data_IF_886783182619
#
_entry.id   IF_886783182619
#
_cell.length_a   1.000
_cell.length_b   1.000
_cell.length_c   1.000
_cell.angle_alpha   90.00
_cell.angle_beta   90.00
_cell.angle_gamma   90.00
#
_symmetry.space_group_name_H-M   'P 1'
#
loop_
_entity.id
_entity.type
_entity.pdbx_description
1 polymer ?
#
# COMPACT_ATOMS: atom_id res chain seq x y z
N UNK A 1 -10.47 -10.35 -34.20
CA UNK A 1 -8.89 -10.69 -33.66
C UNK A 1 -8.82 -9.83 -32.57
N UNK A 2 -9.25 -9.77 -31.58
CA UNK A 2 -8.88 -9.23 -30.14
C UNK A 2 -7.65 -9.98 -29.95
N UNK A 3 -6.37 -9.17 -29.77
CA UNK A 3 -5.07 -9.39 -29.25
C UNK A 3 -5.23 -8.92 -27.84
N UNK A 4 -4.99 -9.78 -26.79
CA UNK A 4 -4.81 -9.79 -25.43
C UNK A 4 -3.36 -8.92 -25.50
N UNK A 5 -3.85 -7.77 -25.07
CA UNK A 5 -2.52 -7.59 -24.27
C UNK A 5 -2.69 -7.47 -22.83
N UNK A 6 -0.89 -8.35 -23.20
CA UNK A 6 -0.21 -8.99 -21.66
C UNK A 6 -0.27 -8.03 -21.02
N UNK A 7 -0.39 -8.03 -19.35
CA UNK A 7 -0.02 -7.24 -18.15
C UNK A 7 1.44 -6.66 -18.61
N UNK A 8 2.25 -7.97 -19.21
CA UNK A 8 3.98 -7.29 -18.92
C UNK A 8 4.55 -6.46 -19.72
N UNK A 9 3.49 -6.06 -20.94
CA UNK A 9 3.86 -4.38 -20.94
C UNK A 9 4.02 -3.63 -20.52
N UNK A 10 2.94 -3.76 -19.54
CA UNK A 10 2.54 -2.16 -18.38
C UNK A 10 4.00 -1.77 -17.81
N UNK A 11 4.92 -2.68 -16.99
CA UNK A 11 6.08 -2.49 -16.24
C UNK A 11 6.91 -1.85 -17.04
N UNK A 12 7.15 -2.53 -18.09
CA UNK A 12 8.35 -1.65 -19.13
C UNK A 12 8.51 -0.14 -19.22
N UNK A 13 7.58 0.64 -19.03
CA UNK A 13 7.42 2.09 -19.03
C UNK A 13 7.72 3.02 -17.75
N UNK A 14 7.73 2.17 -16.50
CA UNK A 14 8.13 2.56 -15.21
C UNK A 14 10.02 3.34 -15.22
N UNK A 15 10.07 3.88 -15.31
CA UNK A 15 11.41 4.91 -15.27
C UNK A 15 11.79 4.87 -13.47
N UNK A 16 12.51 3.94 -13.61
CA UNK A 16 13.61 4.58 -12.17
C UNK A 16 14.48 5.58 -12.37
N UNK A 17 14.32 6.92 -11.98
CA UNK A 17 15.23 7.44 -11.89
C UNK A 17 15.88 7.44 -10.39
N UNK A 18 17.07 8.07 -10.35
CA UNK A 18 18.22 7.95 -9.00
C UNK A 18 18.29 9.72 -8.61
N UNK A 19 17.17 9.13 -7.18
CA UNK A 19 17.46 10.16 -6.45
C UNK A 19 18.93 9.84 -5.36
N UNK A 20 19.69 11.00 -4.38
CA UNK A 20 20.52 10.04 -3.69
C UNK A 20 20.10 9.07 -2.64
N UNK A 21 18.93 8.67 -2.74
CA UNK A 21 18.63 7.88 -2.16
C UNK A 21 17.71 6.29 -3.03
N UNK A 22 18.71 6.15 -3.70
CA UNK A 22 17.93 4.60 -4.87
C UNK A 22 16.82 4.90 -5.44
N UNK A 23 16.75 4.09 -6.32
CA UNK A 23 15.46 4.06 -7.26
C UNK A 23 14.56 4.63 -6.78
N UNK A 24 13.76 5.83 -6.88
CA UNK A 24 12.12 5.33 -7.09
C UNK A 24 11.24 5.41 -8.15
N UNK A 25 10.59 4.26 -8.12
CA UNK A 25 9.58 4.30 -8.73
C UNK A 25 9.00 5.48 -9.29
N UNK A 26 8.92 6.13 -10.64
CA UNK A 26 8.54 7.15 -11.23
C UNK A 26 7.58 6.62 -12.30
N UNK A 27 6.10 7.03 -12.01
CA UNK A 27 5.41 6.83 -12.93
C UNK A 27 4.34 8.22 -13.58
N UNK A 28 5.59 9.04 -13.90
CA UNK A 28 5.92 10.06 -14.61
C UNK A 28 5.73 9.50 -16.27
N UNK A 29 4.95 9.83 -17.12
CA UNK A 29 4.72 9.21 -18.53
C UNK A 29 3.71 7.24 -18.57
N UNK A 30 3.44 7.12 -17.48
CA UNK A 30 2.45 5.88 -17.39
C UNK A 30 0.82 6.33 -16.54
N UNK A 31 0.02 5.44 -17.00
CA UNK A 31 -1.35 6.48 -16.51
C UNK A 31 -1.98 5.41 -15.80
N UNK A 32 -1.26 5.15 -14.58
CA UNK A 32 -1.28 4.16 -13.23
C UNK A 32 -2.59 3.97 -13.02
N UNK A 33 -3.55 5.09 -13.04
CA UNK A 33 -4.83 4.99 -12.78
C UNK A 33 -5.59 3.62 -14.02
N UNK A 34 -5.51 4.15 -14.91
CA UNK A 34 -6.17 3.60 -16.64
C UNK A 34 -5.30 2.14 -16.53
N UNK A 35 -4.02 1.84 -17.16
CA UNK A 35 -3.62 0.68 -17.34
C UNK A 35 -3.42 -0.33 -15.59
N UNK A 36 -3.22 -0.07 -14.39
CA UNK A 36 -3.29 -0.38 -13.53
C UNK A 36 -4.63 -0.86 -12.63
N UNK A 37 -5.84 0.53 -12.55
CA UNK A 37 -6.48 -0.06 -11.86
C UNK A 37 -7.86 -0.06 -12.49
N UNK A 38 -8.08 0.18 -13.47
CA UNK A 38 -9.62 0.39 -14.37
C UNK A 38 -9.42 -0.77 -15.70
N UNK A 39 -8.30 -0.76 -16.86
CA UNK A 39 -7.99 -1.95 -17.17
C UNK A 39 -7.80 -3.20 -16.90
N UNK A 40 -7.64 -3.06 -15.62
CA UNK A 40 -6.64 -4.77 -15.12
C UNK A 40 -7.32 -5.85 -14.69
N UNK A 41 -8.98 -5.54 -14.53
CA UNK A 41 -9.54 -6.23 -13.59
C UNK A 41 -9.13 -6.17 -12.13
N UNK A 42 -8.80 -5.02 -11.94
CA UNK A 42 -8.49 -4.90 -9.77
C UNK A 42 -9.24 -4.99 -9.13
N UNK A 43 -10.78 -5.16 -9.72
CA UNK A 43 -11.93 -4.09 -9.21
C UNK A 43 -12.34 -5.06 -7.73
N UNK A 44 -11.45 -6.40 -7.38
CA UNK A 44 -11.72 -6.92 -5.83
C UNK A 44 -10.93 -6.21 -5.45
N UNK A 45 -9.76 -6.09 -5.65
CA UNK A 45 -8.43 -5.76 -4.97
C UNK A 45 -8.80 -4.39 -4.21
N UNK A 46 -9.55 -3.24 -4.97
CA UNK A 46 -9.76 -1.87 -4.68
C UNK A 46 -10.63 -2.01 -3.72
N UNK A 47 -11.85 -2.79 -4.08
CA UNK A 47 -12.82 -3.10 -2.79
C UNK A 47 -12.94 -3.56 -1.45
N UNK A 48 -11.31 -4.44 -2.18
CA UNK A 48 -10.42 -5.43 -0.59
C UNK A 48 -9.89 -4.06 0.17
N UNK A 49 -9.05 -3.68 -0.53
CA UNK A 49 -8.43 -2.43 0.07
C UNK A 49 -9.40 -1.20 1.04
N UNK A 50 -10.42 -0.80 0.42
CA UNK A 50 -11.09 0.28 0.75
C UNK A 50 -12.43 -0.46 1.85
N UNK A 51 -12.58 -1.63 1.53
CA UNK A 51 -13.42 -2.21 3.02
C UNK A 51 -12.42 -2.41 4.30
N UNK A 52 -10.74 -2.80 4.33
CA UNK A 52 -10.15 -2.29 5.09
C UNK A 52 -9.83 -1.00 5.94
N UNK A 53 -9.76 -0.34 4.87
CA UNK A 53 -9.55 0.91 4.88
C UNK A 53 -10.69 1.84 5.92
N UNK A 54 -11.77 1.33 5.91
CA UNK A 54 -13.21 1.80 6.32
C UNK A 54 -13.18 1.42 7.90
N UNK A 55 -12.30 0.41 8.23
CA UNK A 55 -12.22 -0.42 9.53
C UNK A 55 -11.10 0.30 10.17
N UNK A 56 -10.25 0.57 9.55
CA UNK A 56 -8.85 1.02 10.61
C UNK A 56 -8.96 2.52 10.63
N UNK A 57 -9.22 3.35 9.64
CA UNK A 57 -9.18 4.45 9.21
C UNK A 57 -9.90 4.90 10.99
N UNK A 58 -9.69 6.02 11.67
CA UNK A 58 -10.56 7.00 12.24
C UNK A 58 -11.89 7.81 11.84
N UNK A 59 -12.53 7.46 12.52
CA UNK A 59 -14.42 8.52 12.05
C UNK A 59 -13.82 9.98 11.39
N UNK A 60 -13.31 10.57 12.54
CA UNK A 60 -13.31 11.92 12.42
C UNK A 60 -11.74 11.95 12.73
N UNK A 61 -10.75 13.06 11.98
CA UNK A 61 -9.46 12.99 11.72
C UNK A 61 -9.32 14.88 11.42
N UNK A 62 -8.44 15.46 11.98
CA UNK A 62 -8.03 16.92 11.62
C UNK A 62 -7.70 17.57 10.91
N UNK A 63 -6.15 16.73 11.08
CA UNK A 63 -5.48 16.86 9.91
C UNK A 63 -4.67 15.09 9.66
N UNK A 64 -4.87 14.90 8.05
CA UNK A 64 -4.75 13.66 7.49
C UNK A 64 -4.08 13.61 6.35
N UNK A 65 -2.84 12.86 6.33
CA UNK A 65 -2.39 12.73 4.74
C UNK A 65 -2.37 11.50 4.12
N UNK A 66 -2.79 11.00 3.22
CA UNK A 66 -2.70 9.94 2.19
C UNK A 66 -0.78 10.18 1.59
N UNK A 67 -0.10 9.22 2.14
CA UNK A 67 1.38 9.04 1.31
C UNK A 67 0.97 8.28 0.58
N UNK A 68 2.21 8.44 -0.31
CA UNK A 68 2.00 7.79 -1.73
C UNK A 68 0.85 7.52 -2.73
N UNK A 69 -0.13 8.41 -2.05
CA UNK A 69 -1.50 7.80 -2.49
C UNK A 69 -1.57 8.42 -3.90
N UNK A 70 -1.06 8.75 -4.67
CA UNK A 70 -0.58 8.17 -6.33
C UNK A 70 -2.15 9.42 -6.67
N UNK A 71 -3.20 9.24 -7.20
CA UNK A 71 -3.96 10.24 -8.26
C UNK A 71 -5.08 10.06 -7.34
N UNK A 72 -4.83 9.98 -5.99
CA UNK A 72 -6.16 9.88 -5.02
C UNK A 72 -7.11 8.38 -4.65
N UNK A 73 -6.91 7.66 -5.63
CA UNK A 73 -7.62 6.58 -5.83
C UNK A 73 -8.61 6.08 -4.41
N UNK A 74 -8.06 6.30 -3.22
CA UNK A 74 -8.52 6.01 -1.62
C UNK A 74 -9.30 7.50 -0.97
N UNK A 75 -9.32 8.64 -2.21
CA UNK A 75 -9.39 9.86 -1.50
C UNK A 75 -11.02 9.51 -0.81
N UNK A 76 -12.03 9.18 -1.40
CA UNK A 76 -13.33 8.66 -1.17
C UNK A 76 -13.46 7.99 0.33
N UNK A 77 -13.25 7.64 0.35
CA UNK A 77 -12.82 6.90 2.05
C UNK A 77 -12.33 7.75 2.87
N UNK A 78 -11.26 8.40 3.19
CA UNK A 78 -11.06 9.58 3.97
C UNK A 78 -11.05 10.99 3.77
N UNK A 79 -11.94 11.63 2.93
CA UNK A 79 -12.32 12.86 2.39
C UNK A 79 -13.51 12.84 3.64
N UNK A 80 -14.74 12.29 3.57
CA UNK A 80 -15.62 12.57 4.39
C UNK A 80 -15.58 12.15 5.92
N UNK A 81 -14.26 12.25 6.23
CA UNK A 81 -13.50 11.81 7.52
C UNK A 81 -12.73 12.95 8.48
N UNK A 82 -11.87 13.47 7.36
CA UNK A 82 -11.10 14.61 7.29
C UNK A 82 -11.15 16.01 7.23
N UNK A 83 -11.10 16.80 8.37
CA UNK A 83 -11.33 18.52 8.52
C UNK A 83 -10.58 18.85 6.89
N UNK A 84 -9.43 18.56 7.05
CA UNK A 84 -8.01 19.18 6.17
C UNK A 84 -7.48 17.24 5.95
N UNK A 85 -7.16 17.43 3.98
CA UNK A 85 -6.51 16.15 3.47
C UNK A 85 -5.14 16.67 3.09
N UNK A 86 -4.77 16.51 2.62
CA UNK A 86 -3.56 15.93 1.99
C UNK A 86 -2.93 14.89 1.40
N UNK A 87 -2.70 14.50 -0.29
CA UNK A 87 -1.91 13.53 -0.84
C UNK A 87 -0.92 13.94 -0.68
N UNK A 88 -0.16 12.99 -0.64
CA UNK A 88 1.67 13.52 -0.51
C UNK A 88 1.90 12.00 -1.77
N UNK A 89 3.12 12.36 -2.91
CA UNK A 89 3.35 11.66 -3.92
C UNK A 89 4.50 12.32 -4.57
N UNK A 90 5.26 11.42 -5.21
CA UNK A 90 6.60 11.87 -6.10
C UNK A 90 6.09 11.95 -7.00
N UNK A 91 5.06 11.39 -7.84
CA UNK A 91 4.98 11.10 -9.49
C UNK A 91 3.51 12.91 -9.33
N UNK A 92 4.31 14.06 -10.63
CA UNK A 92 3.64 14.86 -10.85
C UNK A 92 2.56 14.74 -10.90
N UNK A 93 2.82 13.41 -12.23
CA UNK A 93 1.61 13.18 -13.53
C UNK A 93 0.00 12.99 -12.35
N UNK A 94 0.81 11.88 -11.47
CA UNK A 94 -0.40 11.57 -10.40
C UNK A 94 -1.34 12.74 -9.76
N UNK A 95 -0.27 13.31 -9.49
CA UNK A 95 -1.18 14.54 -8.50
C UNK A 95 -1.67 15.64 -8.89
N UNK A 96 -1.57 15.85 -10.42
CA UNK A 96 -2.44 16.63 -11.28
C UNK A 96 -3.59 15.73 -11.78
N UNK A 97 -3.31 14.49 -12.04
CA UNK A 97 -5.09 13.83 -11.91
C UNK A 97 -5.73 13.93 -10.44
N UNK A 98 -5.31 13.67 -9.37
CA UNK A 98 -5.83 14.15 -7.97
C UNK A 98 -6.41 15.18 -8.22
N UNK A 99 -5.88 16.65 -8.63
CA UNK A 99 -6.10 17.81 -8.62
C UNK A 99 -7.21 17.95 -9.35
N UNK A 100 -7.56 17.58 -10.62
CA UNK A 100 -8.49 17.62 -11.46
C UNK A 100 -9.55 17.00 -10.93
N UNK A 101 -9.38 15.44 -10.33
CA UNK A 101 -10.71 15.40 -9.56
C UNK A 101 -11.19 15.57 -8.57
N UNK A 102 -10.09 16.07 -7.87
CA UNK A 102 -10.81 16.38 -6.16
C UNK A 102 -11.10 17.80 -5.61
N UNK A 103 -10.41 18.92 -7.17
CA UNK A 103 -9.95 20.43 -6.97
C UNK A 103 -9.88 20.64 -5.38
N UNK A 104 -10.30 21.48 -4.40
CA UNK A 104 -9.94 22.39 -3.41
C UNK A 104 -10.27 21.38 -2.65
N UNK A 105 -10.92 20.22 -2.39
CA UNK A 105 -11.24 19.15 -1.28
C UNK A 105 -9.69 18.36 -1.02
N UNK A 106 -8.96 18.47 -1.91
CA UNK A 106 -8.03 17.06 -1.38
C UNK A 106 -6.41 18.30 -2.10
N UNK A 107 -6.11 19.00 -0.64
CA UNK A 107 -4.40 19.31 -1.27
C UNK A 107 -3.56 18.23 -1.83
N UNK A 108 -2.68 18.84 -2.53
CA UNK A 108 -1.91 17.86 -2.74
C UNK A 108 0.14 18.30 -2.72
N UNK A 109 0.51 17.66 -2.25
CA UNK A 109 2.00 18.05 -2.63
C UNK A 109 3.09 17.18 -2.57
N UNK A 110 3.67 17.57 -3.29
CA UNK A 110 4.84 16.88 -4.10
C UNK A 110 6.16 16.63 -3.78
N UNK A 111 6.71 15.31 -3.29
CA UNK A 111 8.52 15.54 -2.48
C UNK A 111 9.04 13.85 -2.32
N UNK A 112 9.72 13.58 -1.71
CA UNK A 112 10.35 12.52 -1.92
C UNK A 112 10.04 11.82 -0.28
N UNK A 113 9.70 10.87 0.33
CA UNK A 113 8.95 10.24 1.51
C UNK A 113 10.20 10.31 2.40
N UNK A 114 11.49 9.93 1.85
CA UNK A 114 12.37 10.02 2.53
C UNK A 114 12.91 11.23 3.48
N UNK A 115 12.27 12.25 3.02
CA UNK A 115 12.21 13.65 3.66
C UNK A 115 11.24 14.40 3.04
N UNK A 116 9.86 14.38 3.73
CA UNK A 116 8.06 14.95 3.65
C UNK A 116 8.97 16.64 3.95
N UNK A 117 8.20 17.33 3.40
CA UNK A 117 8.30 18.68 3.97
C UNK A 117 7.45 19.12 4.97
N UNK A 118 6.81 18.09 5.47
CA UNK A 118 5.61 18.14 6.54
C UNK A 118 6.63 18.91 7.93
N UNK A 119 5.86 19.28 8.44
CA UNK A 119 6.65 19.65 10.55
C UNK A 119 6.41 18.50 11.33
N UNK A 120 7.07 17.99 12.41
CA UNK A 120 7.15 17.41 13.33
C UNK A 120 5.41 17.69 14.17
N UNK A 121 4.66 16.28 14.18
CA UNK A 121 3.77 16.36 14.71
C UNK A 121 2.45 16.88 13.69
N UNK A 122 2.85 17.18 12.73
CA UNK A 122 1.66 17.80 11.46
C UNK A 122 0.31 17.32 11.69
N UNK A 123 0.16 15.75 11.60
CA UNK A 123 -0.71 14.86 11.29
C UNK A 123 -1.29 14.06 12.31
N UNK A 124 -2.80 14.52 12.24
CA UNK A 124 -3.48 13.55 13.25
C UNK A 124 -3.63 11.48 12.92
N UNK A 125 -4.11 11.78 11.86
CA UNK A 125 -3.81 10.17 10.96
C UNK A 125 -3.06 10.56 9.90
N UNK A 126 -2.68 9.05 9.36
CA UNK A 126 -1.98 8.85 8.10
C UNK A 126 -2.12 7.98 7.46
N UNK A 127 -2.62 6.91 6.13
CA UNK A 127 -2.59 6.11 5.11
C UNK A 127 -1.20 5.92 4.73
N UNK A 128 -0.92 4.95 4.07
CA UNK A 128 0.10 4.51 3.30
C UNK A 128 -0.41 3.42 2.70
N UNK A 129 -0.74 2.76 1.58
CA UNK A 129 -0.86 1.87 1.05
C UNK A 129 -0.74 1.60 -0.85
N UNK A 130 -0.38 0.52 -0.67
CA UNK A 130 0.63 0.02 -1.75
C UNK A 130 1.60 0.57 -2.09
N UNK A 131 2.39 1.05 -1.17
CA UNK A 131 3.71 1.74 -1.20
C UNK A 131 5.08 1.46 -0.60
N UNK A 132 4.62 0.29 0.26
CA UNK A 132 6.19 0.13 1.10
C UNK A 132 6.80 -0.93 0.48
N UNK A 133 6.27 -1.62 -0.64
CA UNK A 133 6.88 -2.60 -1.57
C UNK A 133 8.17 -1.87 -2.28
N UNK A 134 8.04 -0.49 -2.85
CA UNK A 134 9.05 0.30 -2.81
C UNK A 134 10.38 0.75 -2.64
N UNK A 135 10.15 0.78 -1.06
CA UNK A 135 10.78 1.27 -0.27
C UNK A 135 12.19 0.17 -0.06
N UNK A 136 13.66 0.67 -0.17
CA UNK A 136 14.79 -0.24 0.51
C UNK A 136 14.91 -0.26 1.93
N UNK A 137 15.12 0.76 2.44
CA UNK A 137 14.98 1.32 3.79
C UNK A 137 13.66 2.03 4.44
N UNK A 138 12.86 0.48 4.57
CA UNK A 138 11.43 1.25 5.48
C UNK A 138 11.44 1.28 6.70
N UNK A 139 12.89 1.29 7.34
CA UNK A 139 12.83 1.86 8.47
C UNK A 139 12.89 2.97 8.76
N UNK A 140 13.68 4.05 7.75
CA UNK A 140 13.71 5.62 7.54
C UNK A 140 12.41 6.00 7.11
N UNK A 141 11.88 5.30 5.83
CA UNK A 141 10.27 5.91 5.85
C UNK A 141 9.32 5.71 7.20
N UNK A 142 9.43 4.79 8.00
CA UNK A 142 8.75 4.60 9.01
C UNK A 142 9.00 5.78 10.10
N UNK A 143 10.27 6.03 10.38
CA UNK A 143 10.80 6.69 11.09
C UNK A 143 9.88 8.51 10.93
N UNK A 144 10.08 8.41 9.35
CA UNK A 144 9.79 9.87 8.66
C UNK A 144 8.13 10.16 9.10
N UNK A 145 7.43 9.08 8.67
CA UNK A 145 5.97 9.03 9.43
C UNK A 145 5.34 9.34 10.87
N UNK A 146 6.46 8.41 11.57
CA UNK A 146 6.41 8.74 12.75
C UNK A 146 6.96 10.25 13.38
N UNK A 147 7.83 10.85 12.83
CA UNK A 147 7.79 12.26 13.03
C UNK A 147 6.68 13.11 12.66
N UNK A 148 6.16 13.01 11.45
CA UNK A 148 5.47 13.70 10.78
C UNK A 148 4.14 13.35 11.54
N UNK A 149 3.34 12.68 12.68
CA UNK A 149 2.38 12.11 12.67
C UNK A 149 2.77 12.87 14.46
N UNK A 150 0.98 13.80 14.97
CA UNK A 150 1.39 14.07 16.43
C UNK A 150 1.37 12.82 17.56
N UNK A 151 1.73 12.89 18.75
CA UNK A 151 1.96 11.58 19.41
C UNK A 151 0.39 11.39 20.32
N UNK A 152 -0.16 9.99 19.79
CA UNK A 152 -1.18 9.22 19.93
C UNK A 152 -1.80 9.38 18.34
N UNK A 153 -1.38 10.08 17.49
CA UNK A 153 -1.90 9.82 15.96
C UNK A 153 -1.98 8.27 15.58
N UNK A 154 -2.49 8.79 14.21
CA UNK A 154 -3.23 6.96 13.64
C UNK A 154 -2.22 6.88 12.75
N UNK A 155 -1.88 5.87 12.24
CA UNK A 155 -1.23 5.40 10.76
C UNK A 155 -1.63 4.03 10.15
N UNK A 156 -2.74 4.34 9.19
CA UNK A 156 -2.91 3.03 8.43
C UNK A 156 -2.16 2.65 7.90
N UNK A 157 -0.89 1.42 7.70
CA UNK A 157 0.10 1.09 6.59
C UNK A 157 -0.56 -0.31 6.45
N UNK A 158 0.00 -0.30 5.02
CA UNK A 158 -0.51 -2.02 3.94
C UNK A 158 0.91 -1.91 3.57
N UNK A 159 0.97 -3.60 3.96
CA UNK A 159 2.44 -3.79 3.77
C UNK A 159 2.15 -5.41 2.71
N UNK A 160 2.78 -5.51 1.53
CA UNK A 160 2.59 -6.96 0.57
C UNK A 160 3.77 -7.78 1.36
N UNK A 161 2.88 -8.87 1.45
CA UNK A 161 3.64 -9.74 2.19
C UNK A 161 4.55 -10.86 1.50
N UNK A 162 5.58 -11.23 2.17
CA UNK A 162 6.22 -12.12 1.33
C UNK A 162 5.75 -13.69 1.81
N UNK A 163 4.95 -13.74 3.03
CA UNK A 163 4.77 -15.13 3.88
C UNK A 163 3.29 -15.52 3.11
N UNK A 164 2.71 -15.42 1.68
CA UNK A 164 1.69 -16.34 1.71
C UNK A 164 1.81 -17.34 0.85
N UNK A 165 0.33 -18.13 1.39
CA UNK A 165 0.18 -19.40 0.89
C UNK A 165 0.58 -20.27 -0.62
N UNK A 166 0.16 -19.67 -1.55
CA UNK A 166 0.53 -19.58 -2.77
C UNK A 166 2.42 -19.76 -2.65
N UNK A 167 2.92 -18.75 -2.29
CA UNK A 167 4.09 -18.31 -2.02
C UNK A 167 4.70 -20.07 -0.98
N UNK A 168 4.47 -20.33 -0.14
CA UNK A 168 4.81 -21.14 0.81
C UNK A 168 4.85 -22.46 0.06
N UNK A 169 3.45 -23.02 -0.62
CA UNK A 169 3.53 -24.22 -1.70
C UNK A 169 4.53 -24.11 -2.91
N UNK A 170 4.92 -23.18 -3.50
CA UNK A 170 5.70 -22.86 -4.26
C UNK A 170 7.54 -23.07 -3.86
N UNK A 171 7.67 -22.99 -2.80
CA UNK A 171 8.55 -22.61 -1.74
C UNK A 171 8.47 -24.84 -1.98
N UNK A 172 8.30 -24.92 -0.88
CA UNK A 172 8.50 -26.43 -0.68
C UNK A 172 8.53 -27.59 -1.77
N UNK A 173 7.39 -26.96 -3.07
CA UNK A 173 7.39 -27.94 -4.33
C UNK A 173 8.92 -27.58 -4.66
N UNK A 174 9.98 -26.57 -4.51
CA UNK A 174 11.11 -26.08 -5.07
C UNK A 174 10.77 -25.76 -6.46
N UNK A 175 9.62 -25.11 -6.30
CA UNK A 175 9.56 -24.00 -7.64
C UNK A 175 9.28 -22.53 -7.54
N UNK A 176 10.45 -22.16 -6.15
CA UNK A 176 10.67 -21.22 -5.76
C UNK A 176 12.20 -21.03 -5.40
N UNK A 177 13.03 -19.85 -5.14
CA UNK A 177 14.02 -19.94 -4.89
C UNK A 177 14.24 -18.99 -3.50
N UNK A 178 12.77 -18.17 -3.45
CA UNK A 178 12.42 -16.98 -2.36
C UNK A 178 11.76 -18.07 -1.12
N UNK A 179 12.45 -17.93 0.31
CA UNK A 179 11.82 -18.58 1.25
C UNK A 179 11.48 -17.60 1.95
N UNK A 180 9.61 -18.05 1.88
CA UNK A 180 8.45 -16.96 2.37
C UNK A 180 8.80 -17.16 3.86
N UNK A 181 9.40 -18.05 4.42
CA UNK A 181 9.80 -18.10 5.88
C UNK A 181 10.96 -17.57 6.63
N UNK A 182 11.58 -16.86 5.59
CA UNK A 182 12.90 -15.88 6.27
C UNK A 182 12.41 -14.84 6.40
N UNK A 183 12.48 -14.24 7.61
CA UNK A 183 12.37 -12.70 8.09
C UNK A 183 12.66 -11.59 7.41
N UNK A 184 14.21 -11.95 6.85
CA UNK A 184 14.91 -10.96 5.86
C UNK A 184 13.58 -10.11 4.63
N UNK A 185 13.77 -9.05 4.29
CA UNK A 185 13.49 -8.70 3.14
C UNK A 185 13.68 -9.61 1.83
N UNK A 186 12.88 -10.10 1.11
CA UNK A 186 13.25 -10.19 -0.45
C UNK A 186 13.28 -9.34 -1.56
N UNK A 187 13.96 -9.05 -1.91
CA UNK A 187 14.64 -8.27 -3.05
C UNK A 187 13.99 -8.75 -4.13
N UNK A 188 13.21 -8.16 -4.70
CA UNK A 188 12.50 -9.25 -6.27
C UNK A 188 13.32 -9.13 -7.61
N UNK A 189 14.46 -7.94 -7.39
CA UNK A 189 15.06 -6.97 -8.34
C UNK A 189 16.02 -8.41 -9.02
N UNK A 190 16.52 -8.90 -8.09
CA UNK A 190 17.02 -10.05 -8.39
C UNK A 190 16.30 -11.09 -9.73
N UNK A 191 15.10 -11.26 -9.69
CA UNK A 191 14.09 -12.17 -9.74
C UNK A 191 12.88 -11.08 -11.13
N UNK A 192 12.57 -10.14 -11.16
CA UNK A 192 11.68 -9.17 -11.53
C UNK A 192 12.12 -7.74 -11.88
N UNK A 193 12.20 -7.66 -13.12
CA UNK A 193 12.99 -6.02 -12.80
C UNK A 193 12.58 -4.90 -12.35
N UNK A 194 11.23 -5.34 -11.99
CA UNK A 194 10.31 -4.38 -11.58
C UNK A 194 10.52 -3.55 -10.25
N UNK A 195 11.45 -4.38 -9.41
CA UNK A 195 12.72 -3.95 -7.95
C UNK A 195 11.30 -4.10 -6.84
N UNK A 196 10.92 -4.84 -6.77
CA UNK A 196 9.39 -4.69 -5.28
C UNK A 196 10.67 -5.86 -4.31
N UNK A 197 10.42 -4.74 -2.87
CA UNK A 197 10.32 -5.82 -1.92
C UNK A 197 9.19 -6.52 -1.58
N UNK A 198 9.13 -7.32 -0.56
CA UNK A 198 8.54 -8.23 0.28
C UNK A 198 9.44 -8.44 1.26
N UNK A 199 8.17 -8.12 2.32
CA UNK A 199 8.30 -8.07 4.16
C UNK A 199 7.86 -9.47 4.80
N UNK A 200 8.30 -10.07 5.43
CA UNK A 200 7.97 -11.22 6.19
C UNK A 200 7.21 -10.25 7.12
N UNK A 201 5.67 -10.10 7.54
CA UNK A 201 5.01 -9.49 9.04
C UNK A 201 6.14 -9.26 10.07
N UNK A 202 6.64 -10.10 10.67
CA UNK A 202 7.08 -10.44 12.10
C UNK A 202 8.55 -9.57 11.48
N UNK A 203 9.46 -9.25 10.72
CA UNK A 203 9.97 -8.13 10.31
C UNK A 203 9.59 -6.65 10.37
N UNK A 204 8.19 -6.70 9.99
CA UNK A 204 7.93 -4.98 9.88
C UNK A 204 7.50 -5.43 10.96
N UNK A 205 6.90 -5.76 12.07
CA UNK A 205 6.10 -5.98 13.38
C UNK A 205 6.99 -5.51 13.99
N UNK A 206 8.69 -6.19 14.03
CA UNK A 206 9.79 -5.38 14.37
C UNK A 206 10.11 -3.97 13.89
N UNK A 207 9.80 -3.79 13.16
CA UNK A 207 10.59 -2.15 12.64
C UNK A 207 9.15 -1.69 13.11
N UNK A 208 8.14 -1.64 13.02
CA UNK A 208 7.05 -0.47 13.89
C UNK A 208 7.46 -0.39 15.19
N UNK A 209 7.35 -1.27 16.26
CA UNK A 209 8.23 -1.02 17.93
C UNK A 209 9.53 -0.11 17.61
N UNK A 210 10.34 -0.20 16.88
CA UNK A 210 11.84 -0.35 16.75
C UNK A 210 11.49 1.36 16.61
N UNK A 211 10.57 1.81 15.85
CA UNK A 211 10.31 3.27 15.45
C UNK A 211 9.19 4.07 16.07
N UNK A 212 8.62 3.55 17.20
CA UNK A 212 8.02 3.90 17.76
C UNK A 212 6.48 4.07 17.68
N UNK A 213 5.98 2.98 17.41
CA UNK A 213 4.12 2.68 16.73
C UNK A 213 4.23 1.57 17.71
N UNK A 214 2.79 1.24 17.71
CA UNK A 214 2.58 0.25 18.80
C UNK A 214 0.98 -0.20 17.94
N UNK A 215 1.00 -1.49 17.64
CA UNK A 215 0.21 -2.57 16.55
C UNK A 215 -1.23 -2.30 17.82
N UNK A 216 -1.99 -1.37 16.85
CA UNK A 216 -3.49 -1.76 17.40
C UNK A 216 -4.62 -2.78 17.06
N UNK A 217 -4.51 -2.93 15.57
CA UNK A 217 -5.52 -3.84 14.94
C UNK A 217 -4.77 -4.62 13.58
N UNK A 218 -4.85 -5.48 13.34
CA UNK A 218 -4.70 -6.08 11.78
C UNK A 218 -5.90 -6.67 10.90
N UNK A 219 -5.61 -6.60 9.54
CA UNK A 219 -6.02 -7.31 8.90
C UNK A 219 -5.50 -7.55 7.57
N UNK A 220 -5.90 -9.04 7.57
CA UNK A 220 -5.68 -9.60 6.64
C UNK A 220 -6.30 -9.54 4.63
N UNK A 221 -5.74 -8.79 4.02
CA UNK A 221 -6.65 -8.33 2.89
C UNK A 221 -5.81 -8.87 1.50
N UNK A 222 -7.31 -9.41 0.82
CA UNK A 222 -6.96 -9.74 -0.80
C UNK A 222 -6.92 -11.23 -0.86
N UNK A 223 -7.93 -11.91 0.21
CA UNK A 223 -7.73 -13.16 0.54
C UNK A 223 -8.06 -14.19 -1.01
N UNK A 224 -8.87 -13.54 -1.68
CA UNK A 224 -9.21 -14.08 -2.71
C UNK A 224 -8.80 -13.57 -3.92
N UNK A 225 -7.72 -12.65 -4.21
CA UNK A 225 -7.13 -12.46 -5.68
C UNK A 225 -7.40 -12.95 -6.84
N UNK A 226 -7.42 -14.79 -6.56
CA UNK A 226 -7.07 -15.48 -8.04
C UNK A 226 -8.16 -15.20 -8.71
N UNK A 227 -7.72 -15.35 -10.03
CA UNK A 227 -8.54 -15.04 -11.30
C UNK A 227 -9.58 -15.94 -11.32
N UNK A 228 -9.19 -17.21 -10.83
CA UNK A 228 -10.02 -18.31 -10.86
C UNK A 228 -11.44 -18.27 -9.97
N UNK A 229 -11.42 -17.87 -8.73
CA UNK A 229 -12.40 -17.34 -7.77
C UNK A 229 -13.11 -16.09 -8.58
N UNK A 230 -12.58 -15.40 -9.06
CA UNK A 230 -13.05 -14.05 -9.53
C UNK A 230 -14.34 -14.43 -10.33
N UNK A 231 -13.79 -15.44 -10.96
CA UNK A 231 -14.63 -15.76 -12.43
C UNK A 231 -16.06 -16.61 -12.20
N UNK A 232 -16.00 -17.55 -11.05
CA UNK A 232 -16.83 -18.15 -10.31
C UNK A 232 -17.95 -17.85 -9.61
N UNK A 233 -17.03 -17.21 -8.58
CA UNK A 233 -18.60 -16.09 -7.88
C UNK A 233 -18.52 -14.89 -7.79
N UNK A 234 -17.40 -13.91 -9.19
CA UNK A 234 -17.55 -13.00 -9.32
C UNK A 234 -17.32 -11.91 -7.93
N UNK A 235 -17.19 -10.88 -8.32
CA UNK A 235 -16.85 -9.51 -7.94
C UNK A 235 -17.34 -9.34 -5.85
N UNK A 236 -19.13 -8.96 -6.25
CA UNK A 236 -20.10 -9.29 -5.35
C UNK A 236 -19.85 -9.76 -4.10
N UNK A 237 -19.57 -11.44 -4.40
CA UNK A 237 -19.65 -11.96 -3.35
C UNK A 237 -18.31 -12.45 -2.76
N UNK A 238 -17.50 -12.54 -3.47
CA UNK A 238 -15.78 -12.11 -3.14
C UNK A 238 -15.65 -10.94 -1.60
N UNK A 239 -16.45 -10.06 -2.22
CA UNK A 239 -15.93 -8.49 -1.22
C UNK A 239 -16.94 -9.18 0.25
N UNK A 240 -18.04 -10.01 0.06
CA UNK A 240 -18.93 -10.24 0.81
C UNK A 240 -18.35 -10.87 1.98
N UNK A 241 -17.73 -12.16 1.22
CA UNK A 241 -16.74 -12.83 2.05
C UNK A 241 -15.06 -12.21 2.81
N UNK A 242 -14.89 -11.71 1.87
CA UNK A 242 -13.58 -11.06 2.38
C UNK A 242 -13.75 -10.08 3.41
N UNK A 243 -15.02 -8.97 3.54
CA UNK A 243 -15.21 -8.16 4.33
C UNK A 243 -15.48 -9.32 5.51
N UNK A 244 -16.03 -10.35 5.75
CA UNK A 244 -16.17 -11.13 7.57
C UNK A 244 -14.89 -11.90 7.45
N UNK A 245 -13.54 -12.13 6.65
CA UNK A 245 -12.55 -12.99 6.63
C UNK A 245 -11.43 -12.27 7.07
N UNK A 246 -11.37 -11.20 7.07
CA UNK A 246 -10.37 -9.99 7.12
C UNK A 246 -9.77 -9.97 8.44
N UNK A 247 -10.56 -9.76 9.60
CA UNK A 247 -10.41 -9.76 10.55
C UNK A 247 -10.03 -11.13 11.11
N UNK A 248 -10.87 -12.29 11.09
CA UNK A 248 -9.80 -13.54 11.74
C UNK A 248 -8.94 -14.25 11.04
N UNK A 249 -8.79 -13.40 9.62
CA UNK A 249 -7.32 -14.19 9.14
C UNK A 249 -6.57 -13.71 9.28
N UNK A 250 -6.30 -12.61 9.74
CA UNK A 250 -5.61 -11.72 10.57
C UNK A 250 -4.54 -12.54 11.60
N UNK A 251 -4.86 -13.45 12.29
CA UNK A 251 -4.02 -14.07 12.95
C UNK A 251 -2.67 -15.03 12.29
N UNK A 252 -3.44 -15.21 10.86
CA UNK A 252 -2.41 -16.24 10.14
C UNK A 252 -1.55 -15.68 9.37
N UNK A 253 -1.73 -14.51 9.37
CA UNK A 253 -1.26 -13.25 8.18
C UNK A 253 -0.40 -14.08 6.92
N UNK A 254 -1.70 -14.69 6.12
CA UNK A 254 -1.32 -15.67 4.84
C UNK A 254 -1.82 -14.54 3.42
N UNK A 255 -2.58 -14.23 3.68
CA UNK A 255 -2.71 -12.68 2.63
C UNK A 255 -1.68 -12.35 2.34
N UNK A 256 -2.09 -11.72 0.86
CA UNK A 256 -0.88 -11.20 -0.31
C UNK A 256 -1.10 -9.39 0.58
N UNK A 257 -1.76 -8.82 1.27
CA UNK A 257 -1.40 -7.78 1.76
C UNK A 257 -1.81 -7.63 3.23
N UNK A 258 -1.39 -7.12 3.89
CA UNK A 258 -1.71 -7.10 5.70
C UNK A 258 -1.72 -5.71 5.85
N UNK A 259 -2.76 -5.33 6.30
CA UNK A 259 -2.91 -4.11 7.02
C UNK A 259 -2.87 -4.21 8.25
N UNK A 260 -2.28 -2.73 8.76
CA UNK A 260 -1.69 -2.10 10.26
C UNK A 260 -2.50 -1.53 10.62
N UNK A 261 -3.35 -1.18 11.58
CA UNK A 261 -3.67 -0.11 12.68
C UNK A 261 -2.57 0.56 13.58
N UNK A 262 -1.88 1.21 13.53
CA UNK A 262 -0.63 2.42 14.17
C UNK A 262 -0.94 3.08 15.22
N UNK A 263 -0.44 3.11 16.09
CA UNK A 263 -0.48 4.50 16.92
C UNK A 263 0.92 5.00 17.38
N UNK A 264 1.08 6.96 17.36
CA UNK A 264 2.68 6.49 17.67
C UNK A 264 2.63 6.60 19.16
N UNK A 265 3.26 6.58 19.93
CA UNK A 265 3.74 6.34 20.90
C UNK A 265 4.39 7.22 22.11
N UNK A 266 5.32 7.98 20.80
CA UNK A 266 6.93 8.85 21.37
C UNK A 266 6.53 9.81 20.41
#
# INVERSE_FOLDING_TARGET
>A
MKTSATTKDASANIKNTKSDHKVISDYNGYNYKKVFWEDSGREYEDLADRTAIRRLLPKNMDNFVDICGGYGRLANEYLPRAKRATLFDYSKLNLEQAREEFGDKLHTVQGDIYKTPFSDGEFSALLMVRATHHFENLEQVLRELNRILEPGGVAVIEVANKRTLPKMFRYWFKRSSVNPFDKQPSNLKEIDKDGFYNYHPAYVEDLFKKTGFEIMDVLSVSNFRSRTMKKIFGTKALIKLEKAVQGPLASVRFAPSIYYRLIKTK
#
